data_IF_998475940451
#
_entry.id   IF_998475940451
#
_cell.length_a   1.000
_cell.length_b   1.000
_cell.length_c   1.000
_cell.angle_alpha   90.00
_cell.angle_beta   90.00
_cell.angle_gamma   90.00
#
_symmetry.space_group_name_H-M   'P 1'
#
loop_
_entity.id
_entity.type
_entity.pdbx_description
1 polymer ?
#
# COMPACT_ATOMS: atom_id res chain seq x y z
N UNK A 1 -28.30 5.51 -25.97
CA UNK A 1 -29.70 5.60 -25.68
C UNK A 1 -29.70 5.07 -24.58
N UNK A 2 -30.59 5.89 -23.74
CA UNK A 2 -30.94 5.52 -22.16
C UNK A 2 -31.47 4.33 -21.91
N UNK A 3 -30.88 3.19 -21.49
CA UNK A 3 -31.47 1.95 -21.54
C UNK A 3 -32.56 1.64 -20.54
N UNK A 4 -33.52 1.77 -20.58
CA UNK A 4 -35.10 1.52 -19.93
C UNK A 4 -35.05 0.34 -19.04
N UNK A 5 -35.41 0.48 -17.76
CA UNK A 5 -35.46 -0.58 -16.36
C UNK A 5 -36.14 -2.11 -16.94
N UNK A 6 -36.98 -1.64 -18.10
CA UNK A 6 -37.38 -3.26 -18.73
C UNK A 6 -36.26 -3.79 -19.34
N UNK A 7 -35.43 -3.20 -20.23
CA UNK A 7 -34.16 -4.02 -20.58
C UNK A 7 -33.20 -4.61 -20.10
N UNK A 8 -32.86 -3.63 -18.43
CA UNK A 8 -31.73 -3.97 -17.54
C UNK A 8 -32.83 -5.06 -16.74
N UNK A 9 -33.79 -4.90 -16.51
CA UNK A 9 -34.67 -6.24 -15.69
C UNK A 9 -34.66 -7.34 -16.72
N UNK A 10 -34.83 -7.65 -17.73
CA UNK A 10 -34.91 -8.39 -19.11
C UNK A 10 -33.15 -9.09 -18.81
N UNK A 11 -32.19 -8.23 -18.85
CA UNK A 11 -31.19 -9.09 -19.00
C UNK A 11 -30.29 -9.76 -17.38
N UNK A 12 -30.83 -9.02 -16.66
CA UNK A 12 -30.79 -9.89 -15.20
C UNK A 12 -31.41 -11.62 -15.23
N UNK A 13 -32.56 -10.98 -15.62
CA UNK A 13 -33.93 -12.04 -15.49
C UNK A 13 -33.25 -13.33 -16.67
N UNK A 14 -32.39 -13.21 -17.86
CA UNK A 14 -31.27 -13.87 -18.57
C UNK A 14 -30.10 -14.80 -17.47
N UNK A 15 -30.09 -14.14 -17.14
CA UNK A 15 -28.81 -14.46 -16.27
C UNK A 15 -29.06 -15.12 -14.25
N UNK A 16 -30.60 -15.34 -14.19
CA UNK A 16 -31.21 -16.22 -13.33
C UNK A 16 -30.73 -17.55 -13.21
N UNK A 17 -31.01 -18.76 -12.68
CA UNK A 17 -31.33 -19.93 -12.68
C UNK A 17 -32.37 -20.41 -13.41
N UNK A 18 -32.42 -21.73 -14.18
CA UNK A 18 -33.16 -21.59 -14.40
C UNK A 18 -34.58 -22.23 -13.82
N UNK A 19 -34.45 -22.43 -12.23
CA UNK A 19 -36.02 -22.37 -11.25
C UNK A 19 -36.51 -20.85 -11.09
N UNK A 20 -35.19 -19.75 -11.69
CA UNK A 20 -35.95 -18.13 -11.33
C UNK A 20 -36.55 -17.90 -12.71
N UNK A 21 -35.79 -18.36 -13.90
CA UNK A 21 -36.31 -17.70 -15.29
C UNK A 21 -38.10 -18.81 -15.31
N UNK A 22 -38.14 -19.92 -14.95
CA UNK A 22 -39.72 -20.63 -14.83
C UNK A 22 -40.54 -20.03 -14.02
N UNK A 23 -39.91 -19.08 -13.22
CA UNK A 23 -40.77 -18.67 -12.04
C UNK A 23 -41.75 -17.56 -12.38
N UNK A 24 -40.39 -16.64 -12.25
CA UNK A 24 -40.37 -15.39 -12.44
C UNK A 24 -41.05 -14.62 -13.56
N UNK A 25 -42.31 -13.94 -13.56
CA UNK A 25 -42.53 -13.30 -14.91
C UNK A 25 -41.27 -12.47 -15.69
N UNK A 26 -41.25 -13.06 -16.86
CA UNK A 26 -40.30 -12.18 -17.90
C UNK A 26 -40.52 -11.11 -18.45
N UNK A 27 -39.60 -9.55 -17.55
CA UNK A 27 -39.80 -8.39 -17.67
C UNK A 27 -40.55 -7.76 -19.53
N UNK A 28 -39.60 -8.79 -20.15
CA UNK A 28 -39.71 -8.12 -21.33
C UNK A 28 -40.86 -8.39 -21.99
N UNK A 29 -41.66 -9.83 -21.59
CA UNK A 29 -42.69 -10.10 -21.67
C UNK A 29 -44.00 -9.76 -21.51
N UNK A 30 -43.92 -9.74 -20.01
CA UNK A 30 -44.98 -9.76 -18.86
C UNK A 30 -44.79 -8.03 -18.60
N UNK A 31 -44.19 -7.73 -18.92
CA UNK A 31 -43.51 -6.26 -18.26
C UNK A 31 -42.87 -5.79 -17.14
N UNK A 32 -42.66 -4.54 -16.76
CA UNK A 32 -41.97 -4.49 -15.36
C UNK A 32 -43.09 -5.01 -14.19
N UNK A 33 -43.83 -4.34 -14.54
CA UNK A 33 -45.12 -4.41 -13.31
C UNK A 33 -45.01 -5.61 -12.20
N UNK A 34 -45.51 -6.36 -13.62
CA UNK A 34 -45.33 -8.11 -13.26
C UNK A 34 -44.50 -8.63 -12.46
N UNK A 35 -43.08 -8.25 -12.66
CA UNK A 35 -41.99 -8.61 -12.64
C UNK A 35 -41.72 -8.60 -11.40
N UNK A 36 -41.73 -7.07 -10.58
CA UNK A 36 -41.65 -6.16 -9.52
C UNK A 36 -42.99 -6.38 -8.39
N UNK A 37 -44.48 -6.87 -9.00
CA UNK A 37 -45.35 -7.56 -8.14
C UNK A 37 -45.32 -8.95 -7.52
N UNK A 38 -44.45 -9.23 -8.60
CA UNK A 38 -43.69 -11.21 -7.97
C UNK A 38 -42.66 -11.05 -7.21
N UNK A 39 -41.37 -10.37 -7.87
CA UNK A 39 -40.61 -10.16 -6.79
C UNK A 39 -40.24 -9.71 -5.67
N UNK A 40 -41.58 -8.90 -5.25
CA UNK A 40 -42.03 -8.21 -3.79
C UNK A 40 -42.94 -8.98 -3.19
N UNK A 41 -43.74 -9.79 -3.15
CA UNK A 41 -44.25 -10.32 -2.93
C UNK A 41 -43.67 -11.39 -1.91
N UNK A 42 -44.05 -11.58 -0.04
CA UNK A 42 -43.39 -11.84 0.97
C UNK A 42 -43.24 -13.42 0.54
N UNK A 43 -43.48 -14.43 0.03
CA UNK A 43 -43.46 -15.53 -0.24
C UNK A 43 -42.53 -15.87 -1.41
N UNK A 44 -42.05 -15.03 -2.04
CA UNK A 44 -41.24 -14.62 -3.48
C UNK A 44 -39.93 -14.16 -2.65
N UNK A 45 -39.33 -13.78 -1.46
CA UNK A 45 -38.11 -13.58 -1.25
C UNK A 45 -37.33 -14.07 -1.91
N UNK A 46 -36.88 -15.41 -2.18
CA UNK A 46 -35.81 -15.98 -2.63
C UNK A 46 -35.59 -15.47 -3.91
N UNK A 47 -36.39 -15.32 -4.53
CA UNK A 47 -36.42 -14.45 -6.05
C UNK A 47 -35.84 -13.15 -6.05
N UNK A 48 -36.45 -12.77 -5.18
CA UNK A 48 -35.53 -11.24 -4.76
C UNK A 48 -34.37 -11.08 -4.53
N UNK A 49 -33.61 -11.65 -3.61
CA UNK A 49 -32.49 -11.52 -3.31
C UNK A 49 -31.61 -12.48 -4.42
N UNK A 50 -31.98 -13.96 -5.12
CA UNK A 50 -31.34 -13.93 -6.43
C UNK A 50 -31.35 -13.10 -7.48
N UNK A 51 -32.33 -11.84 -7.68
CA UNK A 51 -32.93 -11.04 -8.46
C UNK A 51 -31.75 -9.74 -8.36
N UNK A 52 -31.52 -9.50 -7.20
CA UNK A 52 -30.47 -8.71 -6.64
C UNK A 52 -29.21 -8.92 -6.73
N UNK A 53 -28.99 -9.89 -6.13
CA UNK A 53 -27.69 -11.40 -6.15
C UNK A 53 -27.01 -10.95 -7.87
N UNK A 54 -27.64 -11.10 -8.66
CA UNK A 54 -27.71 -11.11 -10.38
C UNK A 54 -27.73 -9.70 -10.98
N UNK A 55 -28.16 -9.19 -10.22
CA UNK A 55 -28.55 -7.51 -10.64
C UNK A 55 -27.44 -7.14 -10.25
N UNK A 56 -26.48 -6.93 -9.22
CA UNK A 56 -25.35 -6.19 -9.01
C UNK A 56 -24.08 -7.62 -9.80
N UNK A 57 -24.03 -8.38 -9.84
CA UNK A 57 -23.05 -9.33 -10.47
C UNK A 57 -23.00 -9.11 -11.65
N UNK A 58 -24.29 -8.69 -12.82
CA UNK A 58 -23.92 -8.19 -13.97
C UNK A 58 -23.59 -7.00 -14.63
N UNK A 59 -23.83 -6.16 -13.26
CA UNK A 59 -23.97 -4.60 -13.70
C UNK A 59 -22.66 -3.90 -13.67
N UNK A 60 -21.31 -4.73 -12.95
CA UNK A 60 -20.30 -4.69 -12.69
C UNK A 60 -19.52 -4.71 -14.79
N UNK A 61 -19.76 -4.92 -15.57
CA UNK A 61 -19.23 -5.30 -16.95
C UNK A 61 -20.31 -4.58 -17.53
N UNK A 62 -21.29 -3.53 -17.48
CA UNK A 62 -21.72 -2.76 -18.45
C UNK A 62 -21.63 -1.98 -18.61
N UNK A 63 -21.63 -0.73 -17.70
CA UNK A 63 -22.03 0.63 -17.25
C UNK A 63 -21.23 1.67 -16.49
N UNK A 64 -19.47 1.29 -17.05
CA UNK A 64 -18.90 2.32 -16.14
C UNK A 64 -18.50 3.14 -17.00
N UNK A 65 -19.16 3.97 -17.94
CA UNK A 65 -18.85 5.41 -18.47
C UNK A 65 -19.44 6.44 -18.25
N UNK A 66 -20.54 6.66 -17.35
CA UNK A 66 -20.64 7.91 -16.67
C UNK A 66 -20.05 8.62 -15.65
N UNK A 67 -19.29 9.60 -15.43
CA UNK A 67 -18.77 10.06 -14.44
C UNK A 67 -17.96 9.49 -13.60
N UNK A 68 -17.24 8.27 -14.05
CA UNK A 68 -15.90 8.09 -13.14
C UNK A 68 -14.60 9.12 -13.29
N UNK A 69 -14.67 9.40 -12.67
CA UNK A 69 -12.95 10.03 -12.23
C UNK A 69 -11.69 8.92 -12.45
N UNK A 70 -10.91 8.90 -12.95
CA UNK A 70 -9.82 7.94 -13.01
C UNK A 70 -8.37 8.79 -12.66
N UNK A 71 -7.64 7.35 -11.53
CA UNK A 71 -6.84 8.13 -10.83
C UNK A 71 -5.69 8.44 -11.89
N UNK A 72 -5.31 9.11 -11.97
CA UNK A 72 -4.02 9.66 -13.15
C UNK A 72 -2.76 8.63 -13.12
N UNK A 73 -2.96 8.46 -11.53
CA UNK A 73 -1.20 7.38 -11.39
C UNK A 73 -1.50 6.19 -11.35
N UNK A 74 -2.45 5.57 -11.88
CA UNK A 74 -2.76 4.05 -12.62
C UNK A 74 -1.76 3.75 -13.34
N UNK A 75 -1.43 4.21 -14.11
CA UNK A 75 -0.15 4.18 -14.92
C UNK A 75 1.59 3.52 -14.28
N UNK A 76 0.98 3.73 -12.50
CA UNK A 76 2.42 3.31 -12.14
C UNK A 76 1.99 1.87 -11.62
N UNK A 77 0.49 1.18 -11.41
CA UNK A 77 0.17 0.27 -11.02
C UNK A 77 0.75 -0.86 -11.63
N UNK A 78 1.31 -1.88 -10.73
CA UNK A 78 1.93 -2.99 -11.54
C UNK A 78 0.90 -3.83 -11.56
N UNK A 79 1.20 -5.56 -11.96
CA UNK A 79 0.47 -6.51 -12.03
C UNK A 79 -0.06 -7.08 -10.39
N UNK A 80 -1.36 -7.66 -10.29
CA UNK A 80 -1.56 -8.06 -9.10
C UNK A 80 -0.62 -9.52 -8.39
N UNK A 81 -0.54 -9.15 -7.07
CA UNK A 81 0.17 -9.89 -6.20
C UNK A 81 -0.73 -11.47 -5.81
N UNK A 82 -0.18 -12.76 -6.58
CA UNK A 82 -0.70 -13.75 -6.49
C UNK A 82 -0.72 -14.65 -5.56
N UNK A 83 0.89 -14.48 -5.24
CA UNK A 83 1.05 -15.21 -3.75
C UNK A 83 2.38 -14.46 -2.74
N UNK A 84 2.21 -14.13 -1.33
CA UNK A 84 2.43 -13.68 -0.33
C UNK A 84 1.91 -12.09 -0.27
N UNK A 85 2.51 -11.47 0.59
CA UNK A 85 2.10 -9.82 1.27
C UNK A 85 2.83 -9.15 1.07
N UNK A 86 3.89 -9.65 0.32
CA UNK A 86 5.35 -8.60 -0.01
C UNK A 86 6.03 -8.53 -0.78
N UNK A 87 6.30 -7.32 -1.39
CA UNK A 87 7.19 -7.12 -2.61
C UNK A 87 8.77 -6.71 -2.37
N UNK A 88 9.67 -7.88 -2.71
CA UNK A 88 11.28 -7.57 -2.72
C UNK A 88 11.84 -6.72 -3.41
N UNK A 89 12.50 -5.50 -3.40
CA UNK A 89 13.64 -5.03 -4.65
C UNK A 89 14.62 -5.37 -3.63
N UNK A 90 15.71 -5.51 -4.54
CA UNK A 90 16.95 -5.72 -4.63
C UNK A 90 17.67 -4.76 -5.46
N UNK A 91 19.17 -4.69 -4.82
CA UNK A 91 20.03 -3.64 -5.50
C UNK A 91 21.59 -4.49 -5.66
N UNK A 92 22.43 -4.57 -6.49
CA UNK A 92 23.64 -5.13 -6.08
C UNK A 92 24.66 -3.84 -6.64
N UNK A 93 25.79 -3.71 -5.78
CA UNK A 93 26.83 -3.20 -6.26
C UNK A 93 28.18 -3.47 -6.55
N UNK A 94 28.14 -2.60 -7.38
CA UNK A 94 28.93 -2.91 -9.23
C UNK A 94 30.49 -2.83 -8.17
N UNK A 95 31.12 -3.98 -8.80
CA UNK A 95 32.43 -4.14 -8.24
C UNK A 95 33.67 -3.52 -9.20
N UNK A 96 34.97 -3.43 -8.61
CA UNK A 96 35.61 -2.56 -8.94
C UNK A 96 36.66 -3.19 -9.92
N UNK A 97 37.16 -2.80 -10.77
CA UNK A 97 38.60 -3.68 -11.34
C UNK A 97 39.55 -3.02 -10.02
N UNK A 98 40.02 -4.43 -10.32
CA UNK A 98 41.39 -4.47 -9.39
C UNK A 98 42.63 -4.53 -10.56
N UNK A 99 43.90 -3.67 -10.37
CA UNK A 99 45.17 -3.85 -11.48
C UNK A 99 45.79 -5.22 -11.13
N UNK A 100 45.89 -5.86 -12.61
CA UNK A 100 46.76 -6.96 -12.90
C UNK A 100 47.79 -6.90 -12.54
N UNK A 101 47.88 -7.92 -11.15
CA UNK A 101 49.11 -7.66 -10.34
C UNK A 101 49.47 -9.46 -10.41
N UNK A 102 50.45 -9.90 -10.80
CA UNK A 102 51.24 -11.04 -10.73
C UNK A 102 51.57 -11.97 -9.00
N UNK A 103 52.22 -11.07 -8.41
CA UNK A 103 52.57 -11.07 -7.21
C UNK A 103 51.27 -10.48 -6.23
N UNK A 104 50.37 -10.08 -6.05
CA UNK A 104 48.88 -9.88 -5.82
C UNK A 104 48.95 -10.89 -4.41
N UNK A 105 49.15 -10.02 -3.57
CA UNK A 105 48.61 -11.37 -2.23
C UNK A 105 47.58 -11.73 -1.93
N UNK A 106 46.56 -10.80 -2.96
CA UNK A 106 44.94 -10.69 -3.12
C UNK A 106 44.73 -12.03 -4.07
N UNK A 107 45.72 -12.73 -4.62
CA UNK A 107 45.13 -13.34 -5.63
C UNK A 107 44.01 -14.51 -5.47
N UNK A 108 43.67 -14.95 -4.14
CA UNK A 108 43.24 -15.79 -3.90
C UNK A 108 41.97 -15.19 -2.94
N UNK A 109 41.29 -13.78 -2.76
CA UNK A 109 40.86 -13.59 -1.67
C UNK A 109 39.31 -13.64 -2.25
N UNK A 110 38.30 -13.68 -1.29
CA UNK A 110 36.99 -14.10 -1.91
C UNK A 110 36.26 -12.74 -1.74
N UNK A 111 36.05 -12.05 -2.58
CA UNK A 111 34.99 -10.86 -2.65
C UNK A 111 33.37 -11.42 -3.00
N UNK A 112 32.58 -10.94 -2.29
CA UNK A 112 31.32 -11.24 -2.07
C UNK A 112 30.48 -10.08 -2.58
N UNK A 113 29.60 -9.89 -3.72
CA UNK A 113 29.01 -8.81 -3.87
C UNK A 113 27.53 -8.21 -3.07
N UNK A 114 28.01 -7.11 -2.50
CA UNK A 114 27.02 -6.43 -1.84
C UNK A 114 25.61 -6.19 -2.10
N UNK A 115 24.83 -6.11 -1.99
CA UNK A 115 23.33 -6.04 -2.08
C UNK A 115 22.67 -5.17 -0.55
N UNK A 116 21.73 -4.16 -1.28
CA UNK A 116 20.75 -4.07 -0.62
C UNK A 116 19.46 -4.33 -1.14
N UNK A 117 18.17 -4.53 -0.07
CA UNK A 117 17.43 -5.27 -0.38
C UNK A 117 16.46 -4.53 0.60
N UNK A 118 14.94 -4.29 -0.01
CA UNK A 118 14.12 -3.58 0.78
C UNK A 118 12.59 -4.53 0.18
N UNK A 119 11.93 -4.53 1.65
CA UNK A 119 10.48 -5.16 1.20
C UNK A 119 9.41 -4.17 1.20
N UNK A 120 8.48 -4.04 0.56
CA UNK A 120 7.26 -3.53 0.36
C UNK A 120 6.09 -4.69 0.85
N UNK A 121 5.12 -4.18 1.85
CA UNK A 121 4.12 -4.75 2.69
C UNK A 121 2.96 -4.43 2.40
N UNK A 122 1.58 -5.28 2.17
CA UNK A 122 0.48 -4.38 2.05
C UNK A 122 0.51 -3.42 3.26
N UNK A 123 -0.10 -2.66 2.56
CA UNK A 123 -0.38 -1.24 3.62
C UNK A 123 -2.24 -0.52 3.27
N UNK A 124 -2.49 -1.25 2.42
CA UNK A 124 -3.84 -0.33 2.46
C UNK A 124 -4.51 -1.87 2.56
N UNK A 125 -5.74 -1.56 3.14
CA UNK A 125 -6.91 -2.94 3.53
C UNK A 125 -8.41 -1.73 4.03
N UNK A 126 -8.63 -1.82 2.63
CA UNK A 126 -9.77 -0.69 2.53
C UNK A 126 -10.99 -1.25 2.05
N UNK A 127 -12.37 -0.91 2.90
CA UNK A 127 -13.50 -1.37 2.71
C UNK A 127 -14.86 -0.43 2.32
N UNK A 128 -15.44 -0.36 1.16
CA UNK A 128 -16.13 0.55 0.92
C UNK A 128 -17.84 -0.13 1.18
N UNK A 129 -18.81 0.43 2.24
CA UNK A 129 -19.76 -0.30 2.48
C UNK A 129 -20.79 0.13 1.46
N UNK A 130 -21.73 -0.01 1.02
CA UNK A 130 -22.83 0.55 0.48
C UNK A 130 -24.45 -0.61 1.13
N UNK A 131 -25.28 0.16 1.37
CA UNK A 131 -26.64 -0.49 1.94
C UNK A 131 -27.66 -0.15 1.05
N UNK A 132 -28.45 -1.25 0.34
CA UNK A 132 -29.91 -0.96 -0.35
C UNK A 132 -30.95 -1.42 0.57
N UNK A 133 -31.54 -0.77 0.66
CA UNK A 133 -32.87 -1.16 1.32
C UNK A 133 -34.12 -1.41 0.48
N UNK A 134 -34.88 -2.58 1.14
CA UNK A 134 -36.18 -2.65 -0.05
C UNK A 134 -37.09 -1.48 -0.29
N UNK A 135 -36.98 -0.27 0.20
CA UNK A 135 -37.98 0.61 0.02
C UNK A 135 -37.67 1.56 -1.25
N UNK A 136 -36.12 1.34 -1.27
CA UNK A 136 -35.30 1.98 -2.05
C UNK A 136 -35.26 1.30 -3.51
N UNK A 137 -34.93 -0.36 -3.39
CA UNK A 137 -34.78 -0.62 -4.61
C UNK A 137 -36.77 -0.94 -5.05
N UNK A 138 -37.39 -0.83 -4.24
CA UNK A 138 -38.97 -0.61 -4.78
C UNK A 138 -39.68 0.29 -5.30
N UNK A 139 -38.97 1.95 -5.11
CA UNK A 139 -38.72 2.81 -5.60
C UNK A 139 -38.30 2.93 -7.04
N UNK A 140 -36.61 2.00 -7.53
CA UNK A 140 -36.54 2.06 -8.24
C UNK A 140 -37.08 1.33 -9.41
N UNK A 141 -38.14 0.56 -9.01
CA UNK A 141 -38.72 -0.68 -9.99
C UNK A 141 -39.96 0.54 -10.27
N UNK A 142 -40.10 1.30 -9.68
CA UNK A 142 -41.48 2.46 -9.60
C UNK A 142 -41.16 3.58 -10.65
N UNK A 143 -40.24 4.19 -10.67
CA UNK A 143 -39.36 5.17 -11.42
C UNK A 143 -38.62 4.30 -12.94
N UNK A 144 -38.77 5.28 -14.05
CA UNK A 144 -38.49 4.64 -15.29
C UNK A 144 -37.43 4.74 -15.11
N UNK A 145 -36.47 5.45 -14.52
CA UNK A 145 -34.54 5.00 -15.04
C UNK A 145 -34.09 4.96 -13.30
N UNK A 146 -34.79 4.40 -12.75
CA UNK A 146 -34.91 3.91 -11.29
C UNK A 146 -33.60 3.31 -11.23
N UNK A 147 -33.86 1.79 -11.76
CA UNK A 147 -32.74 0.57 -11.64
C UNK A 147 -31.26 1.54 -12.06
N UNK A 148 -31.25 1.90 -13.48
CA UNK A 148 -29.97 3.18 -13.81
C UNK A 148 -29.58 3.94 -12.23
N UNK A 149 -30.29 4.62 -11.78
CA UNK A 149 -29.70 5.65 -10.50
C UNK A 149 -29.00 4.33 -9.65
N UNK A 150 -29.84 3.69 -9.02
CA UNK A 150 -29.73 2.25 -7.97
C UNK A 150 -28.10 1.82 -8.72
N UNK A 151 -27.98 1.23 -9.71
CA UNK A 151 -26.72 0.74 -10.18
C UNK A 151 -25.10 2.09 -10.36
N UNK A 152 -25.69 3.39 -10.95
CA UNK A 152 -24.68 4.14 -10.26
C UNK A 152 -24.81 4.16 -8.86
N UNK A 153 -25.43 4.36 -8.04
CA UNK A 153 -25.29 4.56 -6.50
C UNK A 153 -24.27 2.98 -6.00
N UNK A 154 -24.47 2.20 -6.40
CA UNK A 154 -24.23 1.18 -5.72
C UNK A 154 -22.47 0.59 -6.19
N UNK A 155 -22.49 0.63 -7.58
CA UNK A 155 -21.47 0.32 -8.40
C UNK A 155 -20.02 1.74 -8.31
N UNK A 156 -20.73 2.88 -8.85
CA UNK A 156 -19.68 3.78 -9.02
C UNK A 156 -19.11 4.45 -8.24
N UNK A 157 -19.92 4.85 -7.14
CA UNK A 157 -19.75 5.52 -5.51
C UNK A 157 -18.70 4.84 -5.26
N UNK A 158 -18.30 3.65 -4.23
CA UNK A 158 -17.36 2.68 -3.79
C UNK A 158 -16.38 3.03 -5.34
N UNK A 159 -16.37 2.86 -5.88
CA UNK A 159 -15.27 2.34 -7.04
C UNK A 159 -14.36 4.33 -7.69
N UNK A 160 -15.17 5.15 -7.54
CA UNK A 160 -15.00 6.58 -7.04
C UNK A 160 -14.01 6.83 -6.00
N UNK A 161 -14.56 6.19 -4.75
CA UNK A 161 -14.28 6.39 -3.58
C UNK A 161 -12.88 5.86 -3.32
N UNK A 162 -12.76 4.69 -4.14
CA UNK A 162 -11.77 3.62 -4.07
C UNK A 162 -10.60 4.37 -4.51
N UNK A 163 -10.85 4.76 -5.96
CA UNK A 163 -9.53 5.30 -7.31
C UNK A 163 -9.51 6.89 -6.50
N UNK A 164 -9.78 7.56 -5.54
CA UNK A 164 -9.69 8.60 -5.19
C UNK A 164 -8.95 8.87 -3.84
N UNK A 165 -9.00 7.48 -2.44
CA UNK A 165 -8.50 7.66 -2.11
C UNK A 165 -7.34 6.45 -2.24
N UNK A 166 -6.76 5.28 -3.01
CA UNK A 166 -5.87 5.76 -3.64
C UNK A 166 -4.73 6.40 -3.89
N UNK A 167 -5.45 7.34 -4.88
CA UNK A 167 -4.27 8.30 -5.40
C UNK A 167 -4.02 9.88 -4.64
N UNK A 168 -4.85 9.77 -3.18
CA UNK A 168 -4.21 10.49 -2.18
C UNK A 168 -3.16 9.21 -1.56
N UNK A 169 -3.25 8.52 -1.30
CA UNK A 169 -2.53 6.73 -0.62
C UNK A 169 -1.10 7.39 -1.59
N UNK A 170 -0.70 7.30 -2.95
CA UNK A 170 0.03 7.53 -3.44
C UNK A 170 0.67 8.53 -3.39
N UNK A 171 -0.06 9.89 -3.19
CA UNK A 171 0.43 11.20 -3.11
C UNK A 171 1.20 11.00 -1.70
N UNK A 172 0.35 10.77 -0.32
CA UNK A 172 1.21 10.97 0.76
C UNK A 172 2.27 10.17 0.51
N UNK A 173 2.51 9.00 -0.58
CA UNK A 173 3.93 8.53 -0.40
C UNK A 173 5.39 9.55 -1.03
N UNK A 174 4.68 10.44 -1.72
CA UNK A 174 6.20 11.44 -2.13
C UNK A 174 6.39 11.95 -0.73
N UNK A 175 4.98 12.80 0.53
CA UNK A 175 5.30 12.83 1.70
C UNK A 175 6.36 11.96 2.60
N UNK A 176 5.64 11.01 2.52
CA UNK A 176 6.43 9.70 3.23
C UNK A 176 8.35 9.57 2.99
N UNK A 177 8.47 9.61 1.37
CA UNK A 177 9.77 9.53 1.08
C UNK A 177 10.51 10.55 1.61
N UNK A 178 9.78 12.17 0.88
CA UNK A 178 10.95 13.12 2.09
C UNK A 178 11.05 13.13 3.51
N UNK A 179 9.84 12.46 4.42
CA UNK A 179 10.11 12.41 5.53
C UNK A 179 11.00 11.91 5.92
N UNK A 180 10.93 10.30 5.42
CA UNK A 180 12.30 9.11 5.85
C UNK A 180 13.38 9.40 5.08
N UNK A 181 13.70 9.92 3.93
CA UNK A 181 14.76 9.72 2.78
C UNK A 181 15.06 10.92 2.73
N UNK A 182 14.58 12.07 2.51
CA UNK A 182 14.61 13.03 1.81
C UNK A 182 15.15 12.83 0.05
N UNK A 183 14.33 13.82 -0.79
CA UNK A 183 14.70 13.95 -2.27
C UNK A 183 16.11 14.71 -2.25
N UNK A 184 16.48 14.26 -3.19
CA UNK A 184 17.67 15.47 -3.95
C UNK A 184 17.12 16.31 -4.24
N UNK A 185 17.15 17.47 -3.56
CA UNK A 185 16.39 18.71 -3.76
C UNK A 185 17.26 19.52 -4.99
N UNK A 186 17.24 20.41 -5.87
CA UNK A 186 17.53 21.07 -6.78
C UNK A 186 16.73 22.62 -6.59
N UNK A 187 17.23 23.39 -6.02
CA UNK A 187 16.52 25.21 -5.82
C UNK A 187 16.92 25.51 -7.35
N UNK A 188 15.42 26.47 -7.39
CA UNK A 188 15.38 27.29 -8.26
C UNK A 188 14.87 28.41 -8.39
N UNK A 189 15.49 29.35 -8.62
CA UNK A 189 15.16 30.84 -8.00
C UNK A 189 13.32 31.23 -8.23
N UNK A 190 12.48 30.83 -8.85
CA UNK A 190 11.28 31.12 -8.35
C UNK A 190 10.52 29.90 -8.94
N UNK A 191 9.37 29.61 -8.28
CA UNK A 191 8.42 28.49 -8.93
C UNK A 191 7.77 29.56 -10.43
N UNK A 192 7.64 28.25 -11.53
CA UNK A 192 7.65 28.52 -12.89
C UNK A 192 6.16 28.87 -13.02
N UNK A 193 5.65 30.47 -13.29
CA UNK A 193 4.36 31.30 -12.72
C UNK A 193 4.57 32.09 -14.34
N UNK A 194 5.75 32.92 -14.94
CA UNK A 194 5.79 32.85 -16.04
C UNK A 194 6.56 32.34 -16.87
N UNK A 195 6.71 32.86 -18.08
CA UNK A 195 7.78 32.68 -19.24
C UNK A 195 8.87 32.30 -19.50
N UNK A 196 9.80 32.98 -18.57
CA UNK A 196 11.03 33.62 -18.21
C UNK A 196 11.14 32.16 -17.23
N UNK A 197 10.78 32.36 -16.13
CA UNK A 197 10.85 31.21 -14.55
C UNK A 197 10.43 29.96 -15.74
N UNK A 198 9.39 29.52 -16.30
CA UNK A 198 9.16 28.37 -17.01
C UNK A 198 10.30 28.01 -17.51
N UNK A 199 11.24 28.21 -18.89
CA UNK A 199 12.39 28.18 -19.51
C UNK A 199 13.87 28.07 -18.51
N UNK A 200 13.99 28.56 -17.73
CA UNK A 200 14.95 28.11 -16.45
C UNK A 200 14.61 26.91 -15.60
N UNK A 201 13.08 26.82 -15.56
CA UNK A 201 12.93 25.31 -15.08
C UNK A 201 13.34 24.24 -16.11
N UNK A 202 12.36 24.08 -16.99
CA UNK A 202 12.92 23.82 -18.61
C UNK A 202 13.96 23.44 -18.27
N UNK A 203 15.02 23.94 -18.46
CA UNK A 203 16.25 23.80 -18.35
C UNK A 203 17.11 23.06 -17.65
N UNK A 204 16.83 23.00 -16.23
CA UNK A 204 17.11 22.31 -14.88
C UNK A 204 16.79 20.80 -15.70
N UNK A 205 15.81 20.56 -15.55
CA UNK A 205 14.79 19.71 -15.88
C UNK A 205 15.28 18.66 -17.08
N UNK A 206 16.04 19.58 -18.23
CA UNK A 206 16.58 18.85 -19.42
C UNK A 206 18.21 18.73 -18.97
N UNK A 207 18.67 19.08 -18.19
CA UNK A 207 20.04 19.21 -17.59
C UNK A 207 20.09 17.59 -16.68
N UNK A 208 18.79 17.52 -15.94
CA UNK A 208 18.72 16.74 -15.35
C UNK A 208 18.36 15.07 -15.39
N UNK A 209 18.03 15.44 -16.64
CA UNK A 209 17.46 14.48 -17.84
C UNK A 209 18.44 13.56 -18.41
N UNK A 210 19.39 14.58 -18.94
CA UNK A 210 20.29 14.26 -19.68
C UNK A 210 21.77 13.62 -18.35
N UNK A 211 21.69 14.45 -17.15
CA UNK A 211 22.94 13.57 -16.49
C UNK A 211 22.04 12.21 -16.02
N UNK A 212 20.76 11.94 -15.90
CA UNK A 212 20.42 10.75 -15.33
C UNK A 212 20.67 9.72 -16.45
N UNK A 213 21.38 9.76 -17.36
CA UNK A 213 21.68 8.79 -18.26
C UNK A 213 22.79 7.99 -18.04
N UNK A 214 23.78 8.99 -16.91
CA UNK A 214 25.13 8.14 -16.78
C UNK A 214 24.75 7.66 -15.01
N UNK A 215 25.47 6.56 -14.69
CA UNK A 215 25.31 6.04 -13.61
C UNK A 215 25.81 7.03 -12.09
N UNK A 216 25.33 7.21 -11.39
CA UNK A 216 25.27 8.47 -9.81
C UNK A 216 24.70 7.76 -8.80
N UNK A 217 25.12 8.17 -7.85
CA UNK A 217 25.44 7.87 -6.57
C UNK A 217 24.53 8.64 -5.57
N UNK A 218 23.95 9.82 -6.17
CA UNK A 218 23.69 10.93 -5.53
C UNK A 218 21.97 11.08 -5.59
N UNK A 219 21.02 10.41 -6.51
CA UNK A 219 19.73 11.10 -6.67
C UNK A 219 18.67 9.78 -6.09
N UNK A 220 18.73 8.79 -5.17
CA UNK A 220 18.68 7.98 -4.52
C UNK A 220 18.97 7.92 -3.14
N UNK A 221 17.92 7.53 -2.11
CA UNK A 221 18.60 6.84 -0.91
C UNK A 221 19.64 5.89 -0.68
N UNK A 222 19.48 4.73 -1.50
CA UNK A 222 20.18 3.54 -1.19
C UNK A 222 21.29 4.00 -2.11
N UNK A 223 21.33 4.50 -3.50
CA UNK A 223 22.59 5.14 -3.79
C UNK A 223 23.71 5.70 -3.31
N UNK A 224 22.93 7.31 -2.07
CA UNK A 224 24.02 7.87 -1.24
C UNK A 224 24.37 7.37 -0.50
N UNK A 225 23.83 6.16 0.10
CA UNK A 225 24.33 5.46 1.39
C UNK A 225 25.15 4.31 0.79
N UNK A 226 24.79 3.21 0.55
CA UNK A 226 25.35 2.05 -0.36
C UNK A 226 26.40 2.25 -1.47
N UNK A 227 26.80 3.67 -2.03
CA UNK A 227 27.49 3.71 -3.35
C UNK A 227 26.87 3.24 -4.76
N UNK A 228 25.38 2.50 -4.48
CA UNK A 228 24.84 1.52 -5.65
C UNK A 228 25.23 2.53 -6.48
N UNK A 229 25.16 2.58 -7.95
CA UNK A 229 24.87 3.81 -8.94
C UNK A 229 23.23 3.60 -9.65
N UNK A 230 22.79 4.26 -9.70
CA UNK A 230 21.24 4.57 -10.00
C UNK A 230 21.56 5.29 -11.54
N UNK A 231 20.72 4.95 -12.42
CA UNK A 231 20.47 5.44 -13.69
C UNK A 231 19.02 5.25 -14.38
N UNK A 232 18.67 6.53 -15.65
CA UNK A 232 17.34 6.22 -15.73
C UNK A 232 17.32 6.67 -17.72
N UNK A 233 17.21 6.02 -18.09
CA UNK A 233 16.59 6.25 -19.71
C UNK A 233 15.76 7.48 -20.20
N UNK A 234 15.57 8.31 -20.89
CA UNK A 234 14.55 9.20 -21.14
C UNK A 234 13.40 8.39 -21.12
N UNK A 235 12.98 7.76 -21.77
CA UNK A 235 12.00 6.88 -22.08
C UNK A 235 11.18 5.95 -20.72
N UNK A 236 12.13 6.37 -19.49
CA UNK A 236 11.68 5.61 -18.20
C UNK A 236 11.19 6.96 -17.04
N UNK A 237 11.92 8.13 -17.59
CA UNK A 237 11.71 9.23 -17.04
C UNK A 237 10.09 9.71 -17.02
N UNK A 238 9.74 10.21 -15.69
CA UNK A 238 8.05 10.97 -15.56
C UNK A 238 8.47 12.35 -14.89
N UNK A 239 7.64 12.97 -14.99
CA UNK A 239 7.58 14.08 -14.19
C UNK A 239 6.29 14.74 -14.32
N UNK A 240 6.17 14.32 -12.49
CA UNK A 240 5.22 15.43 -11.76
C UNK A 240 5.08 17.05 -11.46
N UNK A 241 4.01 17.43 -12.03
CA UNK A 241 4.16 19.02 -12.10
C UNK A 241 2.93 19.67 -11.39
N UNK A 242 2.97 20.23 -10.63
CA UNK A 242 1.64 21.11 -10.08
C UNK A 242 0.90 21.86 -11.00
N UNK A 243 -0.16 22.07 -11.37
CA UNK A 243 -1.37 22.15 -11.88
C UNK A 243 -0.58 23.88 -12.38
N UNK A 244 -0.40 24.77 -11.14
CA UNK A 244 0.10 26.34 -11.72
C UNK A 244 1.18 25.92 -12.30
N UNK A 245 2.54 25.17 -12.17
CA UNK A 245 3.80 25.32 -12.47
C UNK A 245 3.69 24.76 -14.33
N UNK A 246 2.76 24.05 -14.18
CA UNK A 246 2.48 23.59 -15.77
C UNK A 246 1.19 24.53 -16.55
N UNK A 247 0.49 25.31 -15.78
CA UNK A 247 -0.19 26.27 -16.97
C UNK A 247 1.34 27.21 -17.60
N UNK A 248 1.99 27.82 -17.14
CA UNK A 248 3.25 28.71 -16.98
C UNK A 248 4.18 28.19 -18.41
N UNK A 249 4.13 26.45 -18.74
CA UNK A 249 4.81 25.79 -19.66
C UNK A 249 4.58 25.28 -20.72
N UNK A 250 5.19 25.45 -21.81
CA UNK A 250 4.80 24.97 -23.45
C UNK A 250 4.93 23.36 -23.71
N UNK A 251 3.95 23.24 -23.92
CA UNK A 251 4.19 21.30 -24.32
C UNK A 251 4.91 21.03 -25.60
N UNK A 252 5.02 21.90 -26.59
CA UNK A 252 6.64 21.59 -27.60
C UNK A 252 7.87 21.47 -27.02
N UNK A 253 8.33 22.50 -26.02
CA UNK A 253 9.19 22.78 -25.18
C UNK A 253 9.76 21.43 -24.16
N UNK A 254 8.44 20.68 -23.49
CA UNK A 254 8.69 19.51 -22.57
C UNK A 254 8.60 18.54 -23.10
N UNK A 255 8.22 18.61 -24.50
CA UNK A 255 8.41 17.24 -25.72
C UNK A 255 9.59 17.31 -25.56
N UNK A 256 10.83 18.03 -25.99
CA UNK A 256 11.74 18.24 -26.48
C UNK A 256 12.90 18.30 -25.20
N UNK A 257 12.41 18.05 -23.72
CA UNK A 257 13.22 17.71 -22.87
C UNK A 257 13.19 16.35 -22.76
N UNK A 258 12.37 15.64 -23.02
CA UNK A 258 12.62 13.73 -23.14
C UNK A 258 12.89 13.45 -24.40
N UNK A 259 13.22 14.14 -25.47
CA UNK A 259 13.85 13.41 -26.64
C UNK A 259 12.52 12.54 -27.40
N UNK A 260 10.85 12.77 -27.07
CA UNK A 260 10.01 12.48 -27.46
C UNK A 260 9.16 12.99 -28.40
N UNK A 261 8.20 12.30 -28.74
CA UNK A 261 7.23 13.34 -29.95
C UNK A 261 6.22 13.58 -29.11
N UNK A 262 5.26 14.67 -29.05
CA UNK A 262 4.21 15.68 -27.97
C UNK A 262 3.57 14.63 -27.49
N UNK A 263 3.11 13.59 -27.96
CA UNK A 263 1.83 12.90 -28.01
C UNK A 263 2.91 12.03 -26.30
N UNK A 264 4.16 11.19 -26.54
CA UNK A 264 4.20 10.59 -25.57
C UNK A 264 5.06 11.17 -24.45
N UNK A 265 5.45 12.70 -24.47
CA UNK A 265 5.80 13.31 -23.70
C UNK A 265 4.23 13.95 -22.77
N UNK A 266 3.94 14.62 -23.10
CA UNK A 266 2.26 14.61 -22.22
C UNK A 266 1.95 13.38 -21.66
N UNK A 267 2.43 12.33 -22.43
CA UNK A 267 1.84 10.71 -21.48
C UNK A 267 2.87 10.69 -19.85
N UNK A 268 3.81 11.22 -20.45
CA UNK A 268 5.25 11.06 -19.43
C UNK A 268 4.70 12.33 -18.22
N UNK A 269 4.07 13.42 -18.72
CA UNK A 269 3.67 14.37 -17.52
C UNK A 269 2.32 14.25 -16.70
N UNK A 270 3.00 13.93 -15.50
CA UNK A 270 1.38 14.22 -14.47
C UNK A 270 1.13 15.23 -14.10
N UNK A 271 0.07 16.05 -14.26
CA UNK A 271 -0.40 16.86 -13.65
C UNK A 271 -0.68 16.73 -11.92
N UNK A 272 -0.57 17.53 -10.98
CA UNK A 272 -1.24 17.24 -9.69
C UNK A 272 -1.87 18.83 -9.14
N UNK A 273 -2.67 18.88 -8.58
CA UNK A 273 -3.19 19.82 -7.97
C UNK A 273 -2.37 20.62 -7.21
N UNK A 274 -1.02 19.96 -6.80
CA UNK A 274 -0.20 20.07 -5.19
C UNK A 274 0.69 19.14 -4.99
N UNK A 275 1.74 19.03 -4.74
CA UNK A 275 2.90 18.10 -4.37
C UNK A 275 2.76 18.16 -2.73
N UNK A 276 2.60 16.82 -2.30
CA UNK A 276 2.50 17.08 -0.42
C UNK A 276 4.34 17.44 0.06
N UNK A 277 4.71 18.12 -0.54
CA UNK A 277 5.92 18.70 0.18
C UNK A 277 5.95 20.29 -0.35
N UNK A 278 6.08 21.39 0.82
CA UNK A 278 6.29 22.27 1.13
C UNK A 278 6.90 22.99 -0.42
N UNK A 279 6.64 24.08 -0.69
CA UNK A 279 7.85 24.77 -1.87
C UNK A 279 8.14 24.32 -2.66
N UNK A 280 7.52 23.08 -2.91
CA UNK A 280 7.89 22.25 -4.12
C UNK A 280 6.83 21.88 -5.15
N UNK A 281 6.90 21.73 -6.91
CA UNK A 281 6.29 22.35 -7.79
C UNK A 281 6.47 21.24 -8.72
N UNK A 282 7.72 20.56 -8.57
CA UNK A 282 7.88 19.57 -9.89
C UNK A 282 8.74 18.07 -9.06
N UNK A 283 8.32 16.83 -9.58
CA UNK A 283 9.29 15.97 -9.03
C UNK A 283 9.53 14.78 -10.36
N UNK A 284 10.71 15.07 -11.24
CA UNK A 284 11.38 14.24 -11.24
C UNK A 284 11.47 12.66 -11.20
N UNK A 285 11.23 11.53 -11.41
CA UNK A 285 11.44 10.24 -11.41
C UNK A 285 11.46 9.40 -12.48
N UNK A 286 11.13 7.96 -12.46
CA UNK A 286 10.86 7.08 -13.07
C UNK A 286 9.48 6.30 -12.82
N UNK A 287 9.31 5.87 -14.06
CA UNK A 287 7.91 4.87 -14.16
C UNK A 287 7.90 3.53 -12.51
N UNK A 288 9.18 3.22 -12.24
CA UNK A 288 9.55 2.34 -11.30
C UNK A 288 9.51 3.22 -9.81
N UNK A 289 9.35 4.80 -10.02
CA UNK A 289 9.40 5.06 -8.40
C UNK A 289 7.80 4.82 -7.32
N UNK A 290 6.66 4.46 -7.92
CA UNK A 290 5.52 3.88 -7.39
C UNK A 290 5.82 2.15 -7.38
N UNK A 291 6.06 1.76 -6.22
CA UNK A 291 5.52 0.35 -5.98
C UNK A 291 4.18 0.05 -5.64
N UNK A 292 2.86 -0.36 -6.18
CA UNK A 292 1.71 -0.16 -6.39
C UNK A 292 1.30 -1.51 -7.04
N UNK A 293 0.74 -2.75 -6.18
CA UNK A 293 0.84 -3.89 -6.43
C UNK A 293 -0.94 -4.35 -5.69
N UNK A 294 -1.79 -4.62 -5.93
CA UNK A 294 -3.27 -4.83 -5.92
C UNK A 294 -2.80 -6.34 -5.29
N UNK A 295 -3.47 -7.07 -4.15
CA UNK A 295 -3.38 -8.00 -3.50
C UNK A 295 -4.62 -8.99 -3.30
N UNK A 296 -5.53 -8.01 -2.93
CA UNK A 296 -7.28 -8.24 -2.73
C UNK A 296 -8.24 -7.28 -3.47
N UNK A 297 -8.95 -7.50 -4.69
CA UNK A 297 -10.23 -6.84 -5.39
C UNK A 297 -10.93 -7.65 -5.13
N UNK A 298 -12.30 -7.62 -4.04
CA UNK A 298 -13.26 -8.04 -4.26
C UNK A 298 -14.38 -7.47 -3.77
N UNK A 299 -15.22 -7.87 -4.19
CA UNK A 299 -16.78 -7.40 -4.26
C UNK A 299 -17.61 -8.74 -3.26
N UNK A 300 -18.37 -8.26 -2.20
CA UNK A 300 -18.88 -9.22 -1.36
C UNK A 300 -20.18 -8.79 -1.13
N UNK A 301 -21.46 -9.32 -0.82
CA UNK A 301 -23.07 -9.06 -0.66
C UNK A 301 -23.14 -9.81 0.50
N UNK A 302 -23.83 -9.49 1.13
CA UNK A 302 -24.52 -9.94 2.62
C UNK A 302 -25.96 -9.22 2.75
N UNK A 303 -26.95 -10.07 2.83
CA UNK A 303 -28.60 -9.99 2.93
C UNK A 303 -28.29 -9.90 4.97
N UNK A 304 -28.62 -8.46 4.96
CA UNK A 304 -29.02 -8.42 6.41
C UNK A 304 -30.92 -9.00 6.93
N UNK A 305 -31.29 -9.89 7.31
CA UNK A 305 -32.87 -10.08 7.39
C UNK A 305 -33.20 -9.72 8.35
N UNK A 306 -32.76 -8.15 9.67
CA UNK A 306 -33.42 -8.15 10.49
C UNK A 306 -33.40 -6.99 10.33
N UNK A 307 -32.86 -5.80 9.23
CA UNK A 307 -33.24 -4.63 8.42
C UNK A 307 -33.43 -4.99 7.22
N UNK A 308 -33.87 -6.41 6.64
CA UNK A 308 -34.37 -6.01 4.86
C UNK A 308 -33.74 -5.39 3.96
N UNK A 309 -32.43 -5.16 4.49
CA UNK A 309 -31.22 -4.58 3.65
C UNK A 309 -30.24 -5.40 3.17
N UNK A 310 -29.74 -5.19 2.13
CA UNK A 310 -28.13 -6.08 1.26
C UNK A 310 -27.47 -4.96 1.08
N UNK A 311 -26.25 -5.13 2.22
CA UNK A 311 -25.11 -4.72 2.35
C UNK A 311 -24.12 -5.32 1.06
N UNK A 312 -24.01 -4.52 0.23
CA UNK A 312 -22.64 -4.45 -0.90
C UNK A 312 -21.16 -4.17 -0.31
N UNK A 313 -20.01 -4.85 -0.22
CA UNK A 313 -19.17 -4.72 0.53
C UNK A 313 -17.68 -4.54 -1.31
N UNK A 314 -16.96 -3.44 -1.10
CA UNK A 314 -16.00 -3.58 -2.10
C UNK A 314 -14.59 -3.90 -1.46
N UNK A 315 -13.86 -4.35 -1.29
CA UNK A 315 -12.70 -4.61 -0.57
C UNK A 315 -11.50 -4.67 -1.41
N UNK A 316 -10.60 -3.63 -1.16
CA UNK A 316 -9.46 -3.38 -1.73
C UNK A 316 -7.89 -2.71 -0.90
N UNK A 317 -7.24 -4.55 -1.36
CA UNK A 317 -6.28 -4.96 -0.32
C UNK A 317 -4.63 -4.72 -1.52
N UNK A 318 -3.88 -3.33 -0.82
CA UNK A 318 -3.15 -3.13 -1.64
C UNK A 318 -1.55 -2.70 -1.39
N UNK A 319 -0.32 -3.36 -2.33
CA UNK A 319 0.50 -2.73 -1.37
C UNK A 319 0.92 -0.89 -2.39
N UNK A 320 0.87 0.23 -1.87
CA UNK A 320 1.49 1.16 -1.76
C UNK A 320 2.56 1.78 -1.36
N UNK A 321 3.75 2.02 -2.15
CA UNK A 321 4.84 2.34 -1.87
C UNK A 321 5.60 3.08 -2.29
N UNK A 322 6.90 4.23 -1.93
CA UNK A 322 7.85 4.32 -3.41
C UNK A 322 9.32 3.96 -3.06
N UNK A 323 9.32 3.43 -3.82
CA UNK A 323 11.22 2.74 -4.21
C UNK A 323 12.37 3.90 -3.65
N UNK A 324 12.96 3.39 -2.82
CA UNK A 324 14.06 4.25 -2.52
C UNK A 324 15.34 3.87 -3.25
N UNK A 325 15.26 2.90 -4.69
CA UNK A 325 16.27 2.46 -5.19
C UNK A 325 16.33 3.52 -6.74
N UNK A 326 15.20 4.45 -7.01
CA UNK A 326 15.20 4.79 -8.46
C UNK A 326 15.21 6.16 -8.05
N UNK A 327 16.03 6.96 -8.82
CA UNK A 327 16.79 8.46 -8.66
C UNK A 327 15.16 9.07 -9.06
N UNK A 328 15.40 10.29 -7.96
CA UNK A 328 14.21 11.09 -7.40
C UNK A 328 14.85 12.34 -7.21
N UNK A 329 14.43 13.08 -8.21
CA UNK A 329 14.84 14.77 -8.43
C UNK A 329 13.58 15.95 -7.68
N UNK A 330 13.96 16.48 -6.91
CA UNK A 330 12.33 17.36 -6.60
C UNK A 330 13.11 18.98 -6.81
N UNK A 331 12.01 19.90 -7.61
CA UNK A 331 12.32 21.13 -7.64
C UNK A 331 11.69 21.82 -6.79
N UNK A 332 12.08 22.60 -5.81
CA UNK A 332 11.63 23.65 -4.74
C UNK A 332 12.23 25.39 -5.35
N UNK A 333 11.38 26.05 -4.42
CA UNK A 333 12.23 27.25 -4.46
C UNK A 333 12.88 27.47 -2.86
N UNK A 334 13.16 26.33 -1.81
CA UNK A 334 13.92 26.28 -0.80
C UNK A 334 15.54 26.24 -0.99
N UNK A 335 15.99 27.28 0.11
CA UNK A 335 17.50 27.15 -0.43
C UNK A 335 18.06 25.95 -0.04
N UNK A 336 18.82 25.51 -1.37
CA UNK A 336 20.12 24.46 -1.12
C UNK A 336 19.86 23.41 -1.75
N UNK A 337 20.71 22.15 -1.87
CA UNK A 337 20.50 21.17 -3.00
C UNK A 337 20.78 20.02 -1.38
N UNK A 338 19.81 19.31 -1.20
CA UNK A 338 19.82 18.05 -0.41
C UNK A 338 20.12 17.01 -1.38
N UNK A 339 21.00 16.24 -0.44
CA UNK A 339 21.22 14.60 -1.25
C UNK A 339 20.31 13.52 -0.23
N UNK A 340 19.92 12.88 -0.81
CA UNK A 340 19.35 11.97 -0.03
C UNK A 340 19.82 11.49 1.04
N UNK A 341 19.09 10.90 2.18
CA UNK A 341 19.84 9.89 3.48
C UNK A 341 18.94 8.88 3.54
N UNK A 342 19.28 7.45 3.88
CA UNK A 342 18.30 6.91 4.16
C UNK A 342 18.64 6.76 5.51
N UNK A 343 17.75 6.98 5.81
CA UNK A 343 17.93 6.91 7.51
C UNK A 343 17.23 5.88 7.59
N UNK A 344 18.26 5.11 7.72
CA UNK A 344 17.64 3.89 8.53
C UNK A 344 17.29 3.60 9.71
N UNK A 345 15.87 3.14 10.24
CA UNK A 345 16.35 2.35 11.25
C UNK A 345 14.91 1.55 11.55
N UNK A 346 16.36 0.16 11.95
CA UNK A 346 15.55 -0.47 13.50
C UNK A 346 15.74 0.40 14.69
N UNK A 347 14.82 0.98 15.33
CA UNK A 347 15.23 2.01 16.02
C UNK A 347 14.91 0.94 17.60
N UNK A 348 14.79 0.01 17.34
CA UNK A 348 14.29 -1.21 18.49
C UNK A 348 13.60 -2.31 18.30
N UNK A 349 13.31 -2.86 19.37
CA UNK A 349 12.31 -4.34 19.43
C UNK A 349 11.10 -3.72 20.27
N UNK A 350 10.19 -4.69 19.82
CA UNK A 350 8.15 -4.54 20.70
C UNK A 350 8.05 -5.51 20.78
N UNK A 351 7.98 -6.22 21.89
CA UNK A 351 7.77 -7.28 22.68
C UNK A 351 6.38 -6.89 22.75
N UNK A 352 5.17 -7.86 22.45
CA UNK A 352 3.50 -7.61 22.78
C UNK A 352 3.73 -8.98 23.10
N UNK A 353 2.72 -8.77 24.34
CA UNK A 353 2.06 -10.51 24.72
C UNK A 353 0.75 -10.66 24.67
N UNK A 354 -0.18 -11.85 24.14
CA UNK A 354 -1.68 -11.73 23.66
C UNK A 354 -2.59 -11.20 25.11
N UNK A 355 -1.76 -12.06 26.21
CA UNK A 355 -2.39 -11.38 27.74
C UNK A 355 -0.89 -11.58 28.94
N UNK A 356 -1.21 -9.98 29.58
CA UNK A 356 -0.08 -10.08 30.47
C UNK A 356 0.10 -10.30 32.07
N UNK A 357 -1.53 -10.73 32.22
CA UNK A 357 -1.85 -11.62 33.70
C UNK A 357 -2.39 -13.23 33.40
N UNK A 358 -1.51 -13.96 33.71
CA UNK A 358 -1.86 -15.32 33.63
C UNK A 358 -1.51 -15.99 35.29
N UNK A 359 -2.83 -17.56 35.29
CA UNK A 359 -2.30 -18.05 36.40
C UNK A 359 -1.05 -19.13 36.05
N UNK A 360 -0.94 -20.04 37.08
CA UNK A 360 0.09 -20.42 37.24
C UNK A 360 -0.69 -22.40 36.26
N UNK A 361 0.14 -22.38 35.27
CA UNK A 361 -0.02 -23.23 34.13
C UNK A 361 -0.60 -22.65 32.86
N UNK A 362 -1.04 -21.58 32.73
CA UNK A 362 -1.34 -20.41 31.34
C UNK A 362 -0.04 -20.48 31.05
N UNK A 363 -0.88 -20.39 29.52
CA UNK A 363 0.33 -19.89 28.31
C UNK A 363 0.01 -18.95 27.70
N UNK A 364 0.31 -17.72 26.86
CA UNK A 364 0.23 -16.56 25.92
C UNK A 364 1.26 -16.57 25.11
N UNK A 365 0.48 -16.02 24.01
CA UNK A 365 1.76 -16.04 22.72
C UNK A 365 2.20 -14.39 22.72
N UNK A 366 3.51 -14.83 22.62
CA UNK A 366 4.37 -13.70 22.37
C UNK A 366 4.71 -13.02 20.96
N UNK A 367 4.77 -11.87 20.43
CA UNK A 367 4.61 -11.28 19.53
C UNK A 367 5.98 -10.76 19.29
N UNK A 368 7.15 -10.71 18.43
CA UNK A 368 8.15 -9.67 18.69
C UNK A 368 8.25 -9.15 17.04
N UNK A 369 8.52 -7.41 17.27
CA UNK A 369 8.42 -6.49 16.11
C UNK A 369 9.82 -6.11 15.91
N UNK A 370 10.18 -6.07 15.27
CA UNK A 370 11.24 -5.03 15.09
C UNK A 370 10.25 -3.28 14.36
N UNK A 371 11.18 -2.34 15.73
CA UNK A 371 10.23 -0.83 15.15
C UNK A 371 11.28 -0.08 14.71
N UNK A 372 10.42 0.69 14.32
CA UNK A 372 11.79 1.74 13.39
C UNK A 372 11.45 2.26 11.65
N UNK A 373 11.96 2.61 10.83
CA UNK A 373 11.80 3.31 9.35
C UNK A 373 12.63 1.95 8.83
N UNK A 374 11.40 0.73 9.02
CA UNK A 374 12.04 -0.59 8.18
C UNK A 374 11.04 -0.94 7.24
N UNK A 375 10.18 -0.31 7.00
CA UNK A 375 9.27 -0.82 5.97
C UNK A 375 9.06 0.57 5.54
N UNK A 376 7.84 0.83 4.48
CA UNK A 376 7.80 1.93 3.72
C UNK A 376 6.25 2.85 4.68
N UNK A 377 5.88 2.30 5.32
CA UNK A 377 4.66 3.12 6.54
C UNK A 377 5.21 2.76 7.79
N UNK A 378 6.26 2.64 8.27
CA UNK A 378 6.50 2.46 9.57
C UNK A 378 5.76 1.63 10.47
N UNK A 379 5.65 0.76 9.85
CA UNK A 379 5.16 -0.49 10.29
C UNK A 379 6.01 -1.68 10.55
N UNK A 380 5.95 -2.20 11.50
CA UNK A 380 6.92 -2.96 12.67
C UNK A 380 7.16 -4.55 11.91
N UNK A 381 8.35 -4.64 11.65
CA UNK A 381 8.54 -6.42 10.56
C UNK A 381 8.20 -7.07 12.25
N UNK A 382 7.16 -8.38 11.93
CA UNK A 382 7.46 -9.62 12.65
C UNK A 382 8.40 -10.18 12.49
N UNK A 383 9.18 -10.77 13.79
CA UNK A 383 10.28 -11.53 14.01
C UNK A 383 9.73 -12.86 13.91
N UNK A 384 10.32 -13.68 12.94
CA UNK A 384 9.95 -15.13 13.10
C UNK A 384 10.24 -15.60 14.95
N UNK A 385 9.34 -16.34 15.25
CA UNK A 385 9.65 -16.46 17.34
C UNK A 385 11.14 -17.51 17.31
N UNK A 386 11.36 -18.56 16.24
CA UNK A 386 12.44 -18.69 16.54
C UNK A 386 13.68 -18.24 16.03
N UNK A 387 14.00 -16.77 15.49
CA UNK A 387 14.50 -15.94 15.74
C UNK A 387 14.99 -15.25 16.77
N UNK A 388 14.19 -15.27 17.63
CA UNK A 388 14.62 -14.32 19.04
C UNK A 388 15.32 -15.41 20.02
N UNK A 389 16.00 -14.98 20.67
CA UNK A 389 16.43 -15.45 21.98
C UNK A 389 15.75 -15.30 23.26
N UNK A 390 15.11 -15.83 23.54
CA UNK A 390 14.43 -15.71 24.95
C UNK A 390 14.93 -16.12 26.26
N UNK A 391 14.71 -15.65 27.41
CA UNK A 391 15.17 -15.59 28.63
C UNK A 391 13.95 -15.20 29.52
N UNK A 392 13.41 -15.84 30.67
CA UNK A 392 12.56 -15.57 31.64
C UNK A 392 13.52 -15.26 33.04
N UNK A 393 13.11 -13.98 33.51
CA UNK A 393 13.54 -13.94 35.05
C UNK A 393 12.23 -13.61 35.76
N UNK A 394 12.31 -13.64 37.17
CA UNK A 394 10.89 -13.26 38.24
C UNK A 394 11.45 -12.30 39.42
N UNK A 395 10.55 -11.46 39.60
CA UNK A 395 10.54 -10.86 40.69
C UNK A 395 9.91 -11.22 41.79
N UNK A 396 9.61 -10.94 43.26
CA UNK A 396 8.77 -11.52 43.90
C UNK A 396 8.40 -9.99 44.44
N UNK A 397 7.03 -9.83 44.37
CA UNK A 397 6.69 -8.71 44.75
C UNK A 397 6.90 -7.98 46.43
N UNK A 398 7.17 -8.91 47.00
CA UNK A 398 7.11 -8.77 48.53
C UNK A 398 9.09 -8.31 48.96
N UNK A 399 10.25 -9.08 48.25
CA UNK A 399 11.39 -8.41 48.10
C UNK A 399 12.31 -8.00 47.08
N UNK A 400 12.74 -6.42 47.19
CA UNK A 400 13.04 -5.81 46.17
C UNK A 400 14.59 -6.83 46.17
N UNK A 401 14.77 -7.40 44.62
CA UNK A 401 16.01 -7.78 44.68
C UNK A 401 16.46 -9.30 44.94
N UNK A 402 15.84 -10.09 44.91
CA UNK A 402 15.61 -11.09 45.09
C UNK A 402 15.08 -11.97 43.80
N UNK A 403 15.77 -12.98 43.06
CA UNK A 403 15.52 -13.25 41.78
C UNK A 403 14.39 -14.74 42.12
N UNK A 404 13.08 -14.82 41.70
CA UNK A 404 12.37 -16.02 41.45
C UNK A 404 13.27 -16.95 41.18
N UNK A 405 13.23 -18.04 42.41
CA UNK A 405 13.69 -19.37 41.40
C UNK A 405 12.16 -19.74 40.77
N UNK A 406 12.45 -19.70 39.59
CA UNK A 406 12.07 -20.31 38.26
C UNK A 406 12.23 -21.86 38.29
N UNK A 407 11.64 -22.13 38.28
CA UNK A 407 11.86 -23.32 38.53
C UNK A 407 11.97 -24.06 36.55
N UNK A 408 12.52 -25.22 35.96
CA UNK A 408 12.39 -25.36 34.39
C UNK A 408 11.87 -25.56 33.62
N UNK A 409 10.15 -25.49 34.34
CA UNK A 409 8.98 -25.78 33.27
C UNK A 409 8.39 -24.64 32.51
N UNK A 410 9.15 -22.85 33.18
CA UNK A 410 8.61 -22.06 32.97
C UNK A 410 8.93 -21.57 31.58
N UNK A 411 8.84 -21.17 30.16
CA UNK A 411 9.91 -21.10 29.45
C UNK A 411 9.20 -20.36 27.83
N UNK A 412 9.59 -20.20 27.48
CA UNK A 412 9.10 -19.84 25.80
C UNK A 412 9.68 -20.79 25.09
N UNK A 413 8.88 -21.49 24.06
CA UNK A 413 8.86 -22.62 23.56
C UNK A 413 9.78 -21.48 21.89
N UNK A 414 10.03 -22.53 20.84
CA UNK A 414 10.08 -21.85 19.59
C UNK A 414 8.92 -21.39 19.08
N UNK A 415 8.01 -21.21 19.04
CA UNK A 415 6.72 -20.63 18.55
C UNK A 415 6.54 -19.50 19.41
N UNK A 416 7.55 -19.14 19.83
CA UNK A 416 7.05 -17.38 20.83
C UNK A 416 6.16 -17.84 21.46
N UNK A 417 5.55 -19.33 22.43
CA UNK A 417 4.63 -19.30 23.34
C UNK A 417 5.53 -19.99 24.90
N UNK A 418 4.94 -18.04 25.49
CA UNK A 418 5.26 -18.30 27.31
C UNK A 418 4.34 -19.45 27.94
N UNK A 419 4.92 -20.44 28.53
CA UNK A 419 4.64 -21.67 29.32
C UNK A 419 4.97 -21.37 30.64
N UNK A 420 3.70 -21.10 31.46
CA UNK A 420 4.03 -20.84 33.10
C UNK A 420 4.20 -22.06 33.92
N UNK A 421 5.01 -22.40 34.56
CA UNK A 421 5.03 -23.16 35.71
C UNK A 421 3.67 -23.68 36.41
N UNK A 422 3.25 -24.98 36.48
CA UNK A 422 2.29 -25.29 37.63
C UNK A 422 1.92 -24.48 38.80
N UNK A 423 3.21 -24.90 39.74
CA UNK A 423 3.31 -24.64 40.88
C UNK A 423 4.59 -23.85 41.54
N UNK A 424 5.07 -23.40 42.40
CA UNK A 424 6.17 -22.50 42.92
C UNK A 424 5.94 -20.89 42.69
N UNK A 425 4.90 -20.58 41.90
CA UNK A 425 4.41 -18.96 41.41
C UNK A 425 3.38 -18.61 42.44
N UNK A 426 3.31 -17.65 43.33
CA UNK A 426 2.35 -16.64 44.15
C UNK A 426 1.72 -15.79 43.20
N UNK A 427 0.51 -15.23 43.59
CA UNK A 427 0.09 -14.21 42.82
C UNK A 427 0.87 -12.81 43.02
N UNK A 428 0.49 -12.03 42.25
CA UNK A 428 1.53 -10.72 41.86
C UNK A 428 3.02 -11.00 41.80
N UNK A 429 3.51 -12.47 41.89
CA UNK A 429 4.83 -12.37 41.00
C UNK A 429 4.89 -12.08 39.41
N UNK A 430 6.16 -11.18 39.40
CA UNK A 430 6.01 -10.81 38.10
C UNK A 430 7.17 -11.44 37.38
N UNK A 431 6.63 -11.82 36.23
CA UNK A 431 7.85 -12.69 35.91
C UNK A 431 8.22 -11.90 34.35
N UNK A 432 9.72 -11.12 34.04
CA UNK A 432 9.96 -10.90 33.17
C UNK A 432 10.50 -11.39 31.97
N UNK A 433 9.87 -11.46 31.00
CA UNK A 433 10.22 -12.22 29.69
C UNK A 433 10.63 -10.99 28.75
N UNK A 434 12.45 -11.29 28.42
CA UNK A 434 12.80 -10.92 27.47
C UNK A 434 13.54 -11.53 26.13
N UNK A 435 13.08 -11.17 25.18
CA UNK A 435 13.57 -11.07 24.08
C UNK A 435 14.93 -10.40 23.35
N UNK A 436 15.65 -11.34 22.40
CA UNK A 436 16.55 -9.99 21.86
C UNK A 436 17.10 -10.69 20.55
N UNK A 437 16.60 -10.35 19.81
CA UNK A 437 16.67 -10.22 18.14
C UNK A 437 18.08 -9.28 17.82
N UNK A 438 18.48 -10.01 16.48
CA UNK A 438 19.64 -9.74 15.96
C UNK A 438 18.96 -9.11 14.33
N UNK A 439 19.27 -7.86 14.10
CA UNK A 439 19.62 -7.23 12.89
C UNK A 439 20.55 -6.84 11.99
N UNK A 440 20.49 -7.15 10.87
CA UNK A 440 21.63 -7.26 10.15
C UNK A 440 21.50 -6.10 9.25
N UNK A 441 21.50 -4.53 9.61
CA UNK A 441 21.45 -3.50 8.73
C UNK A 441 22.30 -3.62 7.07
N UNK A 442 21.29 -2.94 6.10
CA UNK A 442 22.00 -3.24 5.03
C UNK A 442 23.81 -2.45 4.75
N UNK A 443 24.19 -2.16 5.50
CA UNK A 443 25.97 -1.92 5.87
C UNK A 443 26.48 -3.22 5.88
N UNK A 444 25.69 -4.63 6.25
CA UNK A 444 26.30 -5.28 7.04
C UNK A 444 26.85 -5.60 8.52
N UNK A 445 25.83 -4.40 9.39
CA UNK A 445 26.68 -4.38 10.82
C UNK A 445 25.15 -5.08 11.25
N UNK A 446 25.87 -5.84 12.04
CA UNK A 446 24.58 -6.93 13.19
C UNK A 446 24.40 -5.95 14.17
N UNK A 447 23.26 -5.39 14.51
CA UNK A 447 22.89 -4.67 15.88
C UNK A 447 22.41 -5.85 16.61
N UNK A 448 22.07 -5.90 18.10
CA UNK A 448 21.02 -6.73 18.69
C UNK A 448 20.00 -5.78 19.73
N UNK A 449 18.76 -6.50 19.42
CA UNK A 449 17.81 -5.18 19.81
C UNK A 449 17.16 -6.13 21.64
N UNK A 450 17.23 -5.66 22.71
CA UNK A 450 16.14 -6.21 23.48
C UNK A 450 15.24 -5.69 24.12
N UNK A 451 14.10 -6.53 24.52
CA UNK A 451 13.26 -5.57 24.85
C UNK A 451 12.64 -6.57 25.94
N UNK A 452 12.25 -6.86 27.04
CA UNK A 452 11.58 -6.80 28.08
C UNK A 452 10.39 -6.89 28.23
N UNK A 453 9.42 -7.67 28.58
CA UNK A 453 7.58 -7.75 28.71
C UNK A 453 7.58 -8.51 29.78
N UNK A 454 6.42 -7.62 30.81
CA UNK A 454 6.50 -7.55 32.28
C UNK A 454 4.91 -8.91 31.88
N UNK A 455 5.14 -10.25 32.64
CA UNK A 455 3.39 -10.49 33.08
C UNK A 455 3.54 -11.24 34.09
N UNK A 456 2.61 -10.52 34.57
CA UNK A 456 1.67 -11.15 35.93
C UNK A 456 1.14 -12.21 36.56
N UNK A 457 1.31 -12.81 37.82
CA UNK A 457 0.58 -13.91 38.00
C UNK A 457 -0.60 -13.56 38.74
N UNK A 458 -1.63 -13.69 38.27
CA UNK A 458 -3.11 -13.70 39.11
C UNK A 458 -3.41 -15.23 40.05
#
# INVERSE_FOLDING_TARGET
>A
MATNNTTIAGRVYLSGTNDFQQRVPNPTISGIDATSKFLFDPMNRRYLNEFVDAFVNRIGTQIVHNNQWENPLTVFKGSNLRYGASIQESAIKWLRAHTYDVDDANLLKVERPEAAVWYHTVNRKDRYDITLELPDLQQAFADEMGLNRLIDAVMTVPRNSDNYDEYLCMLNQIAYYEKNWQFFKHQVSAAPTDETTGKEFLKAVRAYAKKLKFPSSLYSPVSAEYGIPTFAKPEELVLFITADAAASIDVDTLASVFQLDKAEAAYRTIEVPELPVPNAFALLTTDSFFVCNDYVYANESFYNPQTLSTNYYLHHWEVVSASPFVPAILFTTDAGTTVPTLTQAVTGVNITAAKTSLKPGDTTQLTVELVGTVTANDEGIEVAPDAVTWSVSGETAATEGEPLDLNSATRVDRLGVLHVQKTGLEASNVLHVTGTTSYVNPSGATTQYTKTVDITIA
#
